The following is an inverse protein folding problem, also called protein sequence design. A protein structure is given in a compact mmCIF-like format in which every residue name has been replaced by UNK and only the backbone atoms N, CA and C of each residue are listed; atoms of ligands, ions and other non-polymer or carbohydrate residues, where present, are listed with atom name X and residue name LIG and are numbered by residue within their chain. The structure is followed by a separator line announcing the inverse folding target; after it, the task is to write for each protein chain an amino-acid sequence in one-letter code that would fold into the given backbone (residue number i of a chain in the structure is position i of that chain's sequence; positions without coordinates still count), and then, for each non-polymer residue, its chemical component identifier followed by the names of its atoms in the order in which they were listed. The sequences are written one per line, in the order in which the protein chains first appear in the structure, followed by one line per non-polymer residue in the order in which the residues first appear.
data_IF_838986602563
#
_entry.id   IF_838986602563
#
_cell.length_a   1.000
_cell.length_b   1.000
_cell.length_c   1.000
_cell.angle_alpha   90.00
_cell.angle_beta   90.00
_cell.angle_gamma   90.00
#
_symmetry.space_group_name_H-M   'P 1'
#
loop_
_entity.id
_entity.type
_entity.pdbx_description
1 polymer ?
#
# COMPACT_ATOMS: atom_id res chain seq x y z
N UNK A 1 8.87 0.02 6.48
CA UNK A 1 7.61 0.81 5.48
C UNK A 1 7.83 0.51 3.87
N UNK A 2 7.39 0.52 3.43
CA UNK A 2 7.16 0.32 2.01
C UNK A 2 7.28 1.80 1.35
N UNK A 3 8.31 2.39 0.05
CA UNK A 3 7.99 3.44 -0.24
C UNK A 3 7.07 4.06 -0.76
N UNK A 4 5.87 3.20 -1.18
CA UNK A 4 5.11 2.93 -2.44
C UNK A 4 3.90 2.84 -1.52
N UNK A 5 2.70 3.21 -1.81
CA UNK A 5 1.43 2.43 -2.18
C UNK A 5 1.32 1.22 -2.75
N UNK A 6 0.42 0.22 -2.09
CA UNK A 6 0.46 -1.16 -2.12
C UNK A 6 -1.14 -1.30 -2.33
N UNK A 7 -1.40 -3.22 -3.13
CA UNK A 7 -2.48 -2.87 -3.75
C UNK A 7 -2.49 -4.46 -3.34
N UNK A 8 -3.28 -4.84 -2.87
CA UNK A 8 -3.09 -6.78 -2.62
C UNK A 8 -5.01 -6.89 -3.35
N UNK A 9 -5.06 -8.27 -3.44
CA UNK A 9 -6.26 -8.64 -3.60
C UNK A 9 -6.64 -10.12 -2.65
N UNK A 10 -7.55 -10.05 -2.67
CA UNK A 10 -7.95 -11.44 -1.51
C UNK A 10 -8.49 -12.68 -2.42
N UNK A 11 -8.22 -13.86 -2.40
CA UNK A 11 -8.26 -14.96 -3.15
C UNK A 11 -9.42 -15.60 -2.97
N UNK A 12 -10.24 -15.52 -4.46
CA UNK A 12 -11.51 -16.03 -4.79
C UNK A 12 -12.29 -14.63 -5.22
N UNK A 13 -11.43 -13.96 -5.81
CA UNK A 13 -12.52 -12.99 -6.80
C UNK A 13 -13.29 -13.32 -8.21
N UNK A 14 -14.04 -12.99 -8.62
CA UNK A 14 -15.00 -13.50 -10.36
C UNK A 14 -14.44 -12.64 -10.83
N UNK A 15 -13.29 -11.98 -10.64
CA UNK A 15 -13.23 -10.71 -12.02
C UNK A 15 -12.39 -11.69 -12.65
N UNK A 16 -12.06 -11.54 -14.06
CA UNK A 16 -11.31 -12.10 -14.91
C UNK A 16 -9.87 -11.30 -14.93
N UNK A 17 -8.34 -11.66 -14.35
CA UNK A 17 -7.60 -11.19 -14.41
C UNK A 17 -7.11 -11.28 -15.42
N UNK A 18 -5.99 -10.52 -16.66
CA UNK A 18 -5.74 -11.05 -17.40
C UNK A 18 -4.25 -11.48 -17.00
N UNK A 19 -3.96 -12.41 -18.20
CA UNK A 19 -3.05 -13.77 -17.55
C UNK A 19 -1.46 -13.10 -17.34
N UNK A 20 -1.37 -12.70 -16.34
CA UNK A 20 0.16 -12.23 -15.99
C UNK A 20 1.18 -13.82 -15.73
N UNK A 21 1.09 -14.96 -16.07
CA UNK A 21 1.49 -16.00 -15.71
C UNK A 21 1.88 -16.11 -14.06
N UNK A 22 0.77 -15.59 -12.88
CA UNK A 22 1.12 -15.43 -11.83
C UNK A 22 -0.29 -15.25 -10.88
N UNK A 23 -0.66 -15.69 -9.73
CA UNK A 23 -1.66 -15.81 -9.49
C UNK A 23 -2.16 -14.14 -8.42
N UNK A 24 -2.92 -13.15 -9.16
CA UNK A 24 -2.94 -11.67 -8.39
C UNK A 24 -3.18 -11.79 -7.08
N UNK A 25 -3.63 -12.47 -6.13
CA UNK A 25 -3.81 -12.67 -4.87
C UNK A 25 -2.27 -12.75 -4.09
N UNK A 26 -1.71 -13.49 -4.58
CA UNK A 26 -0.56 -14.03 -3.75
C UNK A 26 0.67 -12.65 -4.10
N UNK A 27 0.28 -11.50 -4.80
CA UNK A 27 1.25 -10.53 -5.45
C UNK A 27 0.92 -9.55 -4.25
N UNK A 28 1.76 -8.42 -3.79
CA UNK A 28 1.64 -7.64 -3.89
C UNK A 28 2.14 -6.56 -4.76
N UNK A 29 1.20 -5.45 -5.07
CA UNK A 29 1.05 -4.61 -6.72
C UNK A 29 1.38 -3.24 -5.96
N UNK A 30 2.20 -2.06 -6.62
CA UNK A 30 3.03 -1.09 -6.43
C UNK A 30 1.88 -0.23 -6.91
N UNK A 31 1.13 0.65 -6.62
CA UNK A 31 0.12 1.68 -7.29
C UNK A 31 0.89 3.08 -7.14
N UNK A 32 0.50 3.75 -8.27
CA UNK A 32 0.97 5.00 -8.81
C UNK A 32 -0.27 5.87 -8.87
N UNK A 33 -1.73 5.80 -8.91
CA UNK A 33 -2.44 6.72 -9.43
C UNK A 33 -3.62 7.58 -8.00
N UNK A 34 -3.50 7.37 -7.02
CA UNK A 34 -4.36 8.02 -6.26
C UNK A 34 -3.72 9.21 -5.61
N UNK A 35 -2.71 9.49 -5.51
CA UNK A 35 -1.53 10.55 -5.49
C UNK A 35 -0.93 11.17 -6.66
N UNK A 36 -0.76 10.80 -7.57
CA UNK A 36 0.04 10.59 -8.66
C UNK A 36 1.50 11.88 -8.25
N UNK A 37 1.53 12.76 -7.46
CA UNK A 37 2.61 13.43 -6.75
C UNK A 37 3.03 13.43 -4.90
N UNK A 38 2.69 12.10 -4.89
CA UNK A 38 3.00 11.99 -3.38
C UNK A 38 2.46 10.70 -3.35
N UNK A 39 3.14 9.60 -3.50
CA UNK A 39 3.59 8.36 -2.70
C UNK A 39 2.63 8.92 -0.77
N UNK A 40 1.51 8.30 -0.39
CA UNK A 40 0.54 8.33 0.46
C UNK A 40 1.48 7.02 1.61
N UNK A 41 2.21 5.98 1.19
CA UNK A 41 2.62 5.19 1.95
C UNK A 41 1.11 4.16 2.52
N UNK A 42 -0.32 4.53 1.75
CA UNK A 42 -1.13 3.90 1.86
C UNK A 42 -1.42 2.20 1.37
N UNK A 43 -1.77 1.38 2.04
CA UNK A 43 -1.89 -0.15 1.72
C UNK A 43 -3.83 -0.15 1.64
N UNK A 44 -3.76 -0.79 0.29
CA UNK A 44 -5.41 -0.91 -0.37
C UNK A 44 -5.65 -2.49 -0.21
N UNK A 45 -7.02 -3.10 -0.50
CA UNK A 45 -6.89 -4.25 -0.63
C UNK A 45 -8.47 -4.27 -1.45
N UNK A 46 -8.51 -4.86 -2.36
CA UNK A 46 -9.57 -5.56 -3.14
C UNK A 46 -10.51 -7.00 -2.18
N UNK A 47 -11.37 -7.17 -1.29
CA UNK A 47 -12.36 -8.06 -1.14
C UNK A 47 -12.56 -9.25 -2.09
N UNK A 48 -12.88 -10.30 -1.50
CA UNK A 48 -14.00 -11.03 -2.33
C UNK A 48 -15.18 -11.00 -3.00
N UNK A 49 -15.67 -9.59 -2.48
CA UNK A 49 -17.00 -8.53 -2.65
C UNK A 49 -16.38 -7.97 -3.87
N UNK A 50 -15.38 -7.91 -4.25
CA UNK A 50 -14.77 -7.15 -4.95
C UNK A 50 -14.74 -5.63 -5.12
N UNK A 51 -14.43 -5.24 -3.42
CA UNK A 51 -14.84 -3.93 -2.70
C UNK A 51 -13.63 -3.58 -2.35
N UNK A 52 -13.12 -2.14 -2.87
CA UNK A 52 -12.15 -1.68 -2.30
C UNK A 52 -12.30 -1.30 -1.04
N UNK A 53 -10.95 -1.57 -0.01
CA UNK A 53 -10.53 -1.20 1.05
C UNK A 53 -9.27 -0.49 1.21
N UNK A 54 -9.71 0.67 2.27
CA UNK A 54 -8.44 1.47 2.62
C UNK A 54 -8.03 1.25 4.04
N UNK A 55 -6.40 0.84 4.00
CA UNK A 55 -6.27 0.48 5.34
C UNK A 55 -5.92 1.43 6.30
N UNK A 56 -6.70 1.60 7.31
CA UNK A 56 -6.76 2.54 8.34
C UNK A 56 -5.93 2.40 9.42
N UNK A 57 -4.64 3.54 9.29
CA UNK A 57 -3.51 4.19 10.17
C UNK A 57 -3.82 5.13 11.15
N UNK A 58 -3.27 5.12 12.38
CA UNK A 58 -3.14 5.76 13.45
C UNK A 58 -1.19 5.92 13.36
N UNK A 59 -1.06 7.43 13.43
CA UNK A 59 0.47 7.50 13.62
C UNK A 59 0.74 8.00 15.19
N UNK A 60 1.26 7.26 16.10
CA UNK A 60 1.23 7.52 17.72
C UNK A 60 2.86 7.83 17.41
N UNK A 61 3.39 8.53 18.60
CA UNK A 61 4.58 9.21 19.07
C UNK A 61 5.29 8.18 19.85
N UNK A 62 6.60 7.94 19.45
CA UNK A 62 7.47 6.79 20.09
C UNK A 62 8.36 7.84 20.88
N UNK A 63 8.08 7.25 22.44
CA UNK A 63 9.19 8.18 22.83
C UNK A 63 10.83 7.73 22.38
N UNK A 64 11.64 8.85 22.81
CA UNK A 64 12.74 9.03 22.34
C UNK A 64 13.65 7.54 22.77
N UNK A 65 13.53 6.93 24.17
CA UNK A 65 14.75 5.79 24.30
C UNK A 65 14.19 4.26 23.57
N UNK A 66 13.10 4.44 23.15
CA UNK A 66 12.95 3.46 22.17
C UNK A 66 12.69 3.95 20.66
N UNK A 67 13.25 4.51 20.47
CA UNK A 67 13.83 5.32 18.61
C UNK A 67 15.09 4.89 18.57
N UNK A 68 15.06 4.54 17.06
CA UNK A 68 16.53 3.62 16.43
C UNK A 68 17.80 4.65 16.89
N UNK A 69 18.37 4.49 16.61
CA UNK A 69 19.79 5.64 17.26
C UNK A 69 20.24 6.45 18.21
N UNK A 70 18.83 6.19 19.42
CA UNK A 70 18.93 6.33 20.36
C UNK A 70 20.25 5.44 21.30
N UNK A 71 21.11 6.48 22.40
CA UNK A 71 22.29 5.65 22.56
C UNK A 71 21.95 6.12 24.08
N UNK A 72 21.88 4.50 24.53
CA UNK A 72 21.28 4.09 25.83
C UNK A 72 22.86 4.86 26.99
N UNK A 73 24.12 4.86 26.67
CA UNK A 73 25.42 5.22 27.28
C UNK A 73 25.19 6.64 27.45
N UNK A 74 24.75 7.00 26.51
CA UNK A 74 24.47 8.49 26.78
C UNK A 74 23.74 9.47 27.03
N UNK A 75 22.52 8.77 26.38
CA UNK A 75 21.13 9.81 26.58
C UNK A 75 20.84 10.19 25.40
N UNK A 76 21.69 10.51 24.11
CA UNK A 76 21.39 10.90 23.00
C UNK A 76 21.49 10.65 22.06
N UNK A 77 21.34 11.94 20.89
CA UNK A 77 21.17 11.08 19.22
C UNK A 77 22.79 11.26 18.65
N UNK A 78 22.91 10.43 17.99
CA UNK A 78 24.30 11.07 17.10
C UNK A 78 23.80 12.81 16.53
N UNK A 79 22.77 12.48 15.87
CA UNK A 79 22.56 13.79 15.29
C UNK A 79 21.09 14.61 15.27
N UNK A 80 20.36 15.80 15.10
CA UNK A 80 19.66 15.89 14.82
C UNK A 80 18.46 15.71 14.14
N UNK A 81 19.23 15.19 12.95
CA UNK A 81 18.33 13.94 12.04
C UNK A 81 17.97 12.74 12.19
N UNK A 82 18.83 12.02 13.07
CA UNK A 82 18.34 10.78 13.55
C UNK A 82 17.68 10.86 14.91
N UNK A 83 17.75 11.90 16.07
CA UNK A 83 16.79 12.39 16.78
C UNK A 83 15.01 12.09 16.21
N UNK A 84 15.11 12.55 15.33
CA UNK A 84 13.58 12.61 14.31
C UNK A 84 13.32 11.21 13.95
N UNK A 85 13.93 10.22 13.30
CA UNK A 85 14.17 8.99 12.99
C UNK A 85 13.26 7.94 13.70
N UNK A 86 12.10 7.31 13.53
CA UNK A 86 11.56 6.54 13.95
C UNK A 86 10.98 7.17 15.29
N UNK A 87 10.63 8.84 15.39
CA UNK A 87 9.65 9.14 16.12
C UNK A 87 8.35 9.09 16.39
N UNK A 88 7.48 8.14 15.22
CA UNK A 88 6.42 8.18 14.58
C UNK A 88 6.13 6.28 14.53
N UNK A 89 5.74 5.73 15.41
CA UNK A 89 5.13 4.52 14.58
C UNK A 89 3.70 4.27 14.28
N UNK A 90 3.53 3.95 12.60
CA UNK A 90 1.95 3.42 12.31
C UNK A 90 1.46 2.41 12.63
N UNK A 91 0.23 2.66 13.37
CA UNK A 91 -0.38 1.39 14.46
C UNK A 91 -1.44 1.15 13.20
N UNK A 92 -1.23 -0.19 12.64
CA UNK A 92 -3.01 -0.43 11.86
C UNK A 92 -4.12 -1.19 12.72
N UNK A 93 -5.46 -0.36 12.28
CA UNK A 93 -6.55 0.45 13.12
C UNK A 93 -7.43 -0.98 12.47
N UNK A 94 -7.57 -0.89 11.12
CA UNK A 94 -8.34 -2.21 10.72
C UNK A 94 -8.26 -1.16 8.70
N UNK A 95 -9.47 -2.37 8.12
CA UNK A 95 -9.44 -1.76 7.18
C UNK A 95 -11.30 -1.14 7.05
N UNK A 96 -10.98 -0.05 6.10
CA UNK A 96 -12.49 0.66 5.64
C UNK A 96 -12.61 0.66 4.22
N UNK A 97 -14.11 0.58 4.51
CA UNK A 97 -14.69 0.71 2.53
C UNK A 97 -14.37 1.80 2.07
N UNK A 98 -14.17 1.81 1.54
CA UNK A 98 -13.73 3.42 0.32
C UNK A 98 -14.82 3.57 -0.90
N UNK A 99 -15.82 4.40 -0.87
CA UNK A 99 -16.09 4.87 -1.96
C UNK A 99 -15.05 5.60 -3.01
N UNK A 100 -14.64 5.06 -4.06
CA UNK A 100 -13.69 5.45 -4.67
C UNK A 100 -14.48 5.16 -6.19
N UNK A 101 -14.22 6.04 -6.83
CA UNK A 101 -15.01 6.33 -8.28
C UNK A 101 -13.76 7.04 -9.31
N UNK A 102 -12.85 5.73 -9.88
CA UNK A 102 -12.34 6.36 -10.78
C UNK A 102 -10.70 4.73 -11.49
N UNK A 103 -9.47 5.31 -11.69
CA UNK A 103 -9.39 3.93 -12.08
C UNK A 103 -7.85 3.91 -10.99
N UNK A 104 -6.99 2.92 -10.60
CA UNK A 104 -5.75 2.62 -10.22
C UNK A 104 -5.19 1.89 -11.05
N UNK A 105 -3.92 2.35 -11.28
CA UNK A 105 -2.50 1.76 -11.80
C UNK A 105 -1.75 1.04 -11.34
N UNK A 106 -1.42 -0.33 -11.05
CA UNK A 106 -0.66 -0.96 -10.16
C UNK A 106 0.18 -1.61 -11.34
N UNK A 107 1.81 -1.84 -10.82
CA UNK A 107 2.66 -2.79 -11.61
C UNK A 107 3.52 -3.74 -10.22
N UNK A 108 4.40 -4.65 -10.86
CA UNK A 108 4.94 -5.17 -10.24
C UNK A 108 5.85 -5.81 -11.17
N UNK A 109 7.20 -6.35 -10.72
CA UNK A 109 7.82 -7.49 -12.09
C UNK A 109 7.73 -8.27 -11.38
N UNK A 110 7.24 -9.52 -12.40
CA UNK A 110 6.89 -10.44 -12.25
C UNK A 110 8.07 -11.76 -13.29
N UNK A 111 9.34 -12.20 -12.83
CA UNK A 111 9.89 -12.85 -13.30
C UNK A 111 11.08 -12.06 -14.46
N UNK A 112 11.34 -10.86 -13.82
CA UNK A 112 12.60 -10.20 -14.53
C UNK A 112 11.06 -9.12 -15.51
N UNK A 113 10.24 -9.38 -16.13
CA UNK A 113 9.07 -8.86 -16.97
C UNK A 113 8.42 -7.31 -15.99
N UNK A 114 8.47 -6.44 -16.46
CA UNK A 114 7.27 -5.79 -15.90
C UNK A 114 6.14 -5.46 -16.17
N UNK A 115 5.03 -5.55 -15.69
CA UNK A 115 3.82 -5.89 -15.83
C UNK A 115 2.95 -4.71 -15.00
N UNK A 116 2.11 -4.22 -15.87
CA UNK A 116 1.81 -2.70 -15.42
C UNK A 116 -0.30 -2.90 -15.66
N UNK A 117 -1.06 -2.38 -14.93
CA UNK A 117 -2.28 -3.42 -14.81
C UNK A 117 -3.17 -2.04 -14.04
N UNK A 118 -4.61 -1.76 -14.82
CA UNK A 118 -5.31 -0.63 -14.65
C UNK A 118 -6.54 -1.52 -13.66
N UNK A 119 -7.27 -1.16 -12.50
CA UNK A 119 -8.11 -1.91 -11.79
C UNK A 119 -8.92 -0.49 -11.96
N UNK A 120 -10.25 -0.58 -12.68
CA UNK A 120 -10.91 0.16 -12.71
C UNK A 120 -12.68 -0.23 -11.31
N UNK A 121 -12.91 1.18 -10.63
CA UNK A 121 -13.49 1.47 -9.56
C UNK A 121 -15.06 2.08 -10.11
N UNK A 122 -15.98 1.48 -9.39
CA UNK A 122 -17.21 2.27 -9.65
C UNK A 122 -17.79 2.34 -7.92
N UNK A 123 -17.95 3.53 -7.27
CA UNK A 123 -18.98 3.64 -5.79
C UNK A 123 -18.22 2.52 -5.48
N UNK A 124 -16.90 2.34 -5.23
CA UNK A 124 -16.07 1.37 -4.62
C UNK A 124 -16.18 0.22 -5.03
N UNK A 125 -16.59 -0.56 -6.20
CA UNK A 125 -16.87 -1.99 -6.77
C UNK A 125 -16.12 -1.85 -7.83
N UNK A 126 -15.26 -2.80 -7.69
CA UNK A 126 -14.33 -3.60 -9.12
C UNK A 126 -14.93 -3.34 -10.15
N UNK A 127 -14.93 -2.83 -11.29
CA UNK A 127 -15.56 -3.20 -12.30
C UNK A 127 -14.86 -3.99 -13.40
N UNK A 128 -13.85 -3.37 -13.15
CA UNK A 128 -12.45 -4.18 -14.50
C UNK A 128 -11.52 -4.09 -14.17
N UNK A 129 -10.27 -5.16 -15.03
CA UNK A 129 -8.99 -4.95 -14.86
C UNK A 129 -8.50 -5.00 -16.46
N UNK A 130 -7.38 -3.98 -16.41
CA UNK A 130 -6.95 -4.48 -17.69
C UNK A 130 -5.27 -4.15 -18.06
N UNK A 131 -4.34 -4.79 -18.76
CA UNK A 131 -3.52 -4.33 -19.23
C UNK A 131 -3.37 -2.82 -19.61
N UNK A 132 -2.17 -2.08 -18.66
CA UNK A 132 -1.86 -0.86 -19.23
C UNK A 132 -0.55 -0.70 -20.04
N UNK A 133 -1.23 -0.62 -21.24
CA UNK A 133 -0.01 -0.50 -22.52
C UNK A 133 0.44 1.17 -22.66
#
# INVERSE_FOLDING_TARGET
MGLFDTLTFEDGLEIEFPNIGADPSEITWQTKSIARHQPMLENYKVTVEERLFKEEVNYENVPEEDRPYYDEETEEFESPLMELAGGRRKVHQGWSDMEYHGIFEFHKTIDGDYVSLEAKFTDGQLVDITPND
#
